data_IF_748926808445
#
_entry.id   IF_748926808445
#
_cell.length_a   1.000
_cell.length_b   1.000
_cell.length_c   1.000
_cell.angle_alpha   90.00
_cell.angle_beta   90.00
_cell.angle_gamma   90.00
#
_symmetry.space_group_name_H-M   'P 1'
#
loop_
_entity.id
_entity.type
_entity.pdbx_description
1 polymer ?
#
# COMPACT_ATOMS: atom_id res chain seq x y z
N UNK A 1 2.90 10.23 -18.21
CA UNK A 1 3.67 9.08 -17.51
C UNK A 1 3.62 7.90 -18.37
N UNK A 2 4.96 6.84 -18.21
CA UNK A 2 5.38 5.70 -19.22
C UNK A 2 3.85 4.99 -19.06
N UNK A 3 3.41 4.80 -20.01
CA UNK A 3 2.17 3.86 -20.15
C UNK A 3 2.56 2.43 -21.14
N UNK A 4 4.23 2.07 -20.63
CA UNK A 4 4.98 1.18 -20.95
C UNK A 4 5.93 0.51 -19.99
N UNK A 5 6.26 -0.40 -19.54
CA UNK A 5 7.18 -0.92 -18.28
C UNK A 5 9.15 -0.98 -19.51
N UNK A 6 9.60 -0.47 -19.57
CA UNK A 6 10.66 -0.18 -20.46
C UNK A 6 11.24 -1.26 -19.99
N UNK A 7 12.21 -2.14 -21.64
CA UNK A 7 12.97 -3.09 -21.72
C UNK A 7 14.13 -2.99 -21.04
N UNK A 8 14.84 -1.93 -20.46
CA UNK A 8 15.68 -1.78 -19.67
C UNK A 8 15.49 -2.45 -17.82
N UNK A 9 14.33 -2.10 -17.64
CA UNK A 9 13.64 -2.50 -16.39
C UNK A 9 13.68 -3.91 -16.39
N UNK A 10 13.02 -4.55 -17.55
CA UNK A 10 12.82 -5.64 -17.15
C UNK A 10 13.60 -6.60 -17.38
N UNK A 11 14.99 -6.36 -18.23
CA UNK A 11 16.56 -7.06 -18.19
C UNK A 11 16.97 -6.63 -16.47
N UNK A 12 16.52 -5.64 -16.29
CA UNK A 12 17.18 -5.47 -14.70
C UNK A 12 16.28 -6.47 -13.61
N UNK A 13 15.02 -6.41 -14.19
CA UNK A 13 14.54 -8.06 -12.62
C UNK A 13 14.81 -8.58 -13.09
N UNK A 14 15.08 -9.04 -14.10
CA UNK A 14 15.20 -10.55 -14.93
C UNK A 14 16.68 -10.79 -14.09
N UNK A 15 17.61 -9.94 -14.32
CA UNK A 15 18.88 -10.09 -13.77
C UNK A 15 18.83 -10.63 -11.57
N UNK A 16 17.93 -9.74 -11.31
CA UNK A 16 17.65 -9.47 -9.70
C UNK A 16 16.92 -11.28 -9.58
N UNK A 17 15.83 -11.69 -10.31
CA UNK A 17 14.61 -12.34 -10.10
C UNK A 17 15.41 -13.74 -10.47
N UNK A 18 16.38 -14.04 -11.40
CA UNK A 18 16.93 -14.94 -11.90
C UNK A 18 17.94 -15.37 -11.73
N UNK A 19 18.85 -14.72 -10.93
CA UNK A 19 20.51 -14.40 -10.37
C UNK A 19 20.80 -15.63 -9.74
N UNK A 20 22.26 -16.51 -10.19
CA UNK A 20 22.94 -17.55 -10.53
C UNK A 20 22.55 -18.34 -9.23
N UNK A 21 23.15 -17.13 -8.13
CA UNK A 21 23.35 -17.50 -6.92
C UNK A 21 21.93 -17.80 -5.84
N UNK A 22 21.42 -17.01 -5.98
CA UNK A 22 20.34 -16.31 -5.21
C UNK A 22 18.44 -16.30 -5.87
N UNK A 23 18.43 -16.64 -7.16
CA UNK A 23 17.82 -16.28 -7.89
C UNK A 23 16.64 -17.66 -8.33
N UNK A 24 15.59 -17.68 -8.68
CA UNK A 24 14.90 -18.42 -9.36
C UNK A 24 15.56 -19.62 -10.05
N UNK A 25 15.66 -21.22 -10.45
CA UNK A 25 15.55 -22.01 -10.97
C UNK A 25 14.75 -22.00 -12.62
N UNK A 26 15.59 -22.71 -13.50
CA UNK A 26 14.92 -22.70 -14.50
C UNK A 26 13.66 -23.45 -14.54
N UNK A 27 13.35 -24.35 -13.37
CA UNK A 27 11.82 -24.54 -13.82
C UNK A 27 11.42 -24.18 -12.66
N UNK A 28 11.85 -23.60 -11.75
CA UNK A 28 10.82 -22.13 -11.01
C UNK A 28 10.45 -20.86 -11.83
N UNK A 29 11.00 -21.02 -12.49
CA UNK A 29 10.76 -19.79 -13.96
C UNK A 29 9.68 -20.13 -14.72
N UNK A 30 9.77 -21.64 -15.04
CA UNK A 30 8.69 -22.23 -16.02
C UNK A 30 7.76 -21.75 -15.38
N UNK A 31 7.40 -22.64 -13.76
CA UNK A 31 6.37 -22.91 -13.36
C UNK A 31 5.68 -21.72 -12.70
N UNK A 32 6.37 -20.55 -12.51
CA UNK A 32 5.67 -19.27 -12.19
C UNK A 32 5.12 -18.55 -13.21
N UNK A 33 5.72 -18.82 -14.14
CA UNK A 33 5.92 -17.57 -15.96
C UNK A 33 4.32 -18.01 -16.02
N UNK A 34 4.58 -19.58 -16.31
CA UNK A 34 3.29 -20.49 -16.65
C UNK A 34 1.53 -20.30 -16.25
N UNK A 35 1.81 -20.50 -14.95
CA UNK A 35 0.24 -20.10 -13.92
C UNK A 35 0.15 -19.18 -14.46
N UNK A 36 0.79 -17.60 -14.81
CA UNK A 36 0.87 -16.64 -14.81
C UNK A 36 -0.27 -16.29 -16.98
N UNK A 37 1.16 -17.06 -17.24
CA UNK A 37 0.52 -17.39 -19.02
C UNK A 37 -0.75 -17.91 -19.11
N UNK A 38 -1.49 -19.18 -17.94
CA UNK A 38 -2.72 -19.57 -18.02
C UNK A 38 -3.77 -18.35 -17.94
N UNK A 39 -3.79 -17.39 -16.76
CA UNK A 39 -4.56 -16.37 -16.36
C UNK A 39 -4.76 -15.47 -17.67
N UNK A 40 -3.85 -15.00 -18.53
CA UNK A 40 -3.73 -14.08 -19.51
C UNK A 40 -3.86 -14.46 -20.51
N UNK A 41 -4.09 -15.91 -20.85
CA UNK A 41 -4.04 -16.93 -22.46
C UNK A 41 -3.29 -16.65 -22.83
N UNK A 42 -1.62 -16.32 -22.70
CA UNK A 42 -0.71 -16.24 -23.37
C UNK A 42 0.13 -17.38 -23.64
N UNK A 43 1.22 -17.23 -25.22
CA UNK A 43 1.77 -18.20 -25.06
C UNK A 43 3.19 -17.85 -24.84
N UNK A 44 3.56 -18.66 -23.80
CA UNK A 44 5.43 -18.14 -23.70
C UNK A 44 6.14 -18.45 -24.90
N UNK A 45 7.58 -17.74 -24.69
CA UNK A 45 8.77 -18.44 -25.19
C UNK A 45 9.11 -19.40 -25.00
N UNK A 46 9.36 -19.50 -23.63
CA UNK A 46 9.98 -20.39 -22.94
C UNK A 46 8.97 -21.36 -21.96
N UNK A 47 8.27 -21.84 -22.17
CA UNK A 47 6.59 -22.56 -21.35
C UNK A 47 7.32 -23.84 -20.81
N UNK A 48 8.72 -24.54 -21.03
CA UNK A 48 9.21 -25.80 -20.44
C UNK A 48 10.84 -25.85 -20.03
N UNK A 49 10.86 -27.03 -18.99
CA UNK A 49 11.89 -27.08 -18.78
C UNK A 49 12.55 -28.50 -19.04
N UNK A 50 13.54 -28.24 -19.61
CA UNK A 50 15.30 -27.42 -19.70
C UNK A 50 14.55 -26.69 -21.13
N UNK A 51 14.59 -25.27 -21.28
CA UNK A 51 14.26 -24.42 -22.28
C UNK A 51 15.46 -24.36 -23.10
N UNK A 52 15.40 -23.45 -24.74
CA UNK A 52 16.23 -22.73 -25.26
C UNK A 52 16.70 -21.56 -25.33
N UNK A 53 16.76 -21.39 -24.21
CA UNK A 53 17.55 -20.08 -24.18
C UNK A 53 18.99 -20.41 -23.53
N UNK A 54 19.59 -18.63 -23.41
CA UNK A 54 21.09 -19.24 -23.47
C UNK A 54 21.30 -18.59 -21.95
N UNK A 55 20.60 -18.49 -21.15
CA UNK A 55 20.31 -17.94 -19.57
C UNK A 55 19.19 -18.09 -18.60
N UNK A 56 19.21 -18.62 -17.68
CA UNK A 56 18.06 -18.32 -16.89
C UNK A 56 17.35 -16.78 -17.08
N UNK A 57 18.18 -15.99 -17.07
CA UNK A 57 18.04 -14.63 -17.10
C UNK A 57 16.99 -14.19 -18.31
N UNK A 58 17.71 -14.47 -19.54
CA UNK A 58 17.10 -14.31 -20.84
C UNK A 58 15.92 -15.22 -20.83
N UNK A 59 15.63 -16.46 -20.52
CA UNK A 59 14.49 -17.32 -20.10
C UNK A 59 13.32 -16.38 -19.78
N UNK A 60 13.39 -15.71 -18.43
CA UNK A 60 12.93 -15.07 -17.70
C UNK A 60 12.38 -13.68 -18.96
N UNK A 61 13.49 -12.76 -19.01
CA UNK A 61 13.20 -12.01 -19.73
C UNK A 61 12.12 -11.76 -20.89
N UNK A 62 12.61 -12.77 -21.88
CA UNK A 62 11.57 -13.29 -23.00
C UNK A 62 9.94 -13.23 -22.23
N UNK A 63 9.87 -14.29 -21.27
CA UNK A 63 8.61 -14.54 -21.04
C UNK A 63 8.09 -13.39 -20.66
N UNK A 64 8.81 -12.77 -19.27
CA UNK A 64 8.09 -11.53 -19.30
C UNK A 64 7.84 -10.74 -20.34
N UNK A 65 8.14 -10.70 -21.40
CA UNK A 65 7.97 -9.65 -22.64
C UNK A 65 6.84 -9.89 -23.00
N UNK A 66 6.54 -11.24 -23.29
CA UNK A 66 4.80 -11.92 -23.80
C UNK A 66 4.05 -11.43 -23.63
N UNK A 67 4.16 -11.01 -22.01
CA UNK A 67 2.68 -9.87 -21.30
C UNK A 67 2.72 -8.82 -21.76
N UNK A 68 1.73 -7.76 -21.47
CA UNK A 68 1.32 -6.75 -21.99
C UNK A 68 2.04 -6.15 -20.95
N UNK A 69 2.28 -4.74 -21.26
CA UNK A 69 2.96 -3.85 -19.90
C UNK A 69 2.38 -3.68 -18.65
N UNK A 70 0.74 -4.34 -18.58
CA UNK A 70 0.16 -3.94 -17.13
C UNK A 70 0.17 -5.28 -16.13
N UNK A 71 0.08 -6.42 -17.51
CA UNK A 71 0.14 -7.82 -17.05
C UNK A 71 1.26 -7.92 -16.40
N UNK A 72 2.77 -7.72 -17.15
CA UNK A 72 3.89 -7.33 -17.25
C UNK A 72 4.72 -7.10 -15.97
N UNK A 73 4.24 -5.82 -15.12
CA UNK A 73 4.35 -4.98 -14.00
C UNK A 73 3.59 -5.89 -12.90
N UNK A 74 2.44 -6.54 -12.83
CA UNK A 74 1.83 -7.15 -11.86
C UNK A 74 2.66 -8.67 -11.53
N UNK A 75 2.84 -8.82 -12.96
CA UNK A 75 4.00 -10.46 -12.66
C UNK A 75 5.39 -10.21 -12.20
N UNK A 76 5.95 -9.03 -12.46
CA UNK A 76 7.46 -8.53 -11.81
C UNK A 76 7.13 -8.53 -10.36
N UNK A 77 5.81 -7.51 -9.82
CA UNK A 77 5.62 -7.31 -8.47
C UNK A 77 5.60 -8.52 -7.96
N UNK A 78 5.12 -9.67 -8.44
CA UNK A 78 4.54 -10.45 -7.45
C UNK A 78 5.44 -11.60 -7.65
N UNK A 79 5.90 -11.63 -8.54
CA UNK A 79 7.22 -12.61 -8.53
C UNK A 79 8.51 -12.12 -7.38
N UNK A 80 8.59 -10.81 -7.04
CA UNK A 80 9.37 -10.17 -6.14
C UNK A 80 8.56 -10.21 -4.83
N UNK A 81 7.64 -10.73 -4.27
CA UNK A 81 6.68 -10.99 -3.31
C UNK A 81 6.77 -12.86 -2.73
N UNK A 82 6.98 -13.75 -4.12
CA UNK A 82 7.19 -15.01 -3.68
C UNK A 82 8.17 -15.33 -2.67
N UNK A 83 7.44 -16.40 -1.24
CA UNK A 83 8.27 -16.71 -0.76
C UNK A 83 9.76 -17.46 -1.02
N UNK A 84 9.89 -18.38 -1.56
CA UNK A 84 11.04 -18.21 -2.65
C UNK A 84 12.34 -17.22 -2.47
N UNK A 85 11.76 -16.10 -3.73
CA UNK A 85 12.54 -15.13 -3.76
C UNK A 85 12.51 -14.03 -2.69
N UNK A 86 11.78 -14.30 -1.64
CA UNK A 86 11.99 -13.43 -0.64
C UNK A 86 13.01 -14.19 0.37
N UNK A 87 12.49 -15.66 0.47
CA UNK A 87 14.25 -16.39 1.17
C UNK A 87 15.56 -16.38 0.72
N UNK A 88 15.58 -15.95 -0.97
CA UNK A 88 16.65 -16.31 -1.21
C UNK A 88 17.44 -15.04 -1.37
N UNK A 89 16.54 -13.80 -1.78
CA UNK A 89 16.99 -12.75 -2.59
C UNK A 89 16.35 -11.65 -1.86
N UNK A 90 15.18 -11.90 -1.08
CA UNK A 90 14.38 -10.81 -0.42
C UNK A 90 15.15 -9.05 -0.46
N UNK A 91 16.51 -8.78 -0.34
CA UNK A 91 16.44 -7.72 0.36
C UNK A 91 16.30 -6.46 -1.52
N UNK A 92 17.24 -7.55 -2.58
CA UNK A 92 17.18 -6.73 -3.86
C UNK A 92 15.77 -7.10 -4.51
N UNK A 93 15.29 -8.18 -4.03
CA UNK A 93 13.71 -7.68 -4.78
C UNK A 93 12.92 -7.08 -4.28
N UNK A 94 13.09 -6.60 -3.12
CA UNK A 94 12.38 -5.53 -2.43
C UNK A 94 12.90 -4.56 -3.16
N UNK A 95 13.92 -4.31 -3.26
CA UNK A 95 14.49 -2.67 -3.78
C UNK A 95 14.56 -2.92 -5.23
N UNK A 96 13.85 -3.66 -5.76
CA UNK A 96 13.70 -3.67 -7.52
C UNK A 96 12.11 -3.53 -7.36
N UNK A 97 11.59 -4.25 -6.39
CA UNK A 97 9.94 -3.54 -6.48
C UNK A 97 9.41 -2.39 -5.71
N UNK A 98 10.47 -1.89 -4.99
CA UNK A 98 9.98 -0.14 -4.60
C UNK A 98 9.96 0.53 -6.19
N UNK A 99 11.75 0.10 -6.40
CA UNK A 99 11.79 0.85 -8.02
C UNK A 99 10.93 0.64 -8.55
N UNK A 100 10.23 -0.45 -8.73
CA UNK A 100 8.68 -1.00 -10.18
C UNK A 100 7.49 -0.07 -9.61
N UNK A 101 7.29 -0.33 -8.19
CA UNK A 101 6.02 1.04 -7.73
C UNK A 101 6.41 2.24 -7.76
N UNK A 102 7.58 3.04 -7.36
CA UNK A 102 7.61 4.30 -7.52
C UNK A 102 7.69 4.99 -8.75
N UNK A 103 8.17 3.92 -9.96
CA UNK A 103 8.06 4.91 -10.89
C UNK A 103 7.20 4.18 -12.20
N UNK A 104 6.46 2.79 -12.18
CA UNK A 104 5.50 2.39 -13.00
C UNK A 104 4.15 1.62 -12.04
N UNK A 105 3.86 2.46 -11.06
CA UNK A 105 2.49 2.19 -10.49
C UNK A 105 1.31 2.65 -11.55
N UNK A 106 1.18 3.55 -12.27
CA UNK A 106 0.52 3.65 -13.74
C UNK A 106 0.48 2.46 -14.17
N UNK A 107 0.76 1.32 -14.27
CA UNK A 107 0.20 -0.20 -14.77
C UNK A 107 -0.32 -0.81 -13.35
N UNK A 108 -0.53 -0.43 -12.37
CA UNK A 108 -0.91 -1.38 -12.19
C UNK A 108 -2.88 -1.58 -12.31
N UNK A 109 -3.34 -3.18 -12.52
CA UNK A 109 -4.59 -3.21 -13.12
C UNK A 109 -5.46 -3.29 -11.67
N UNK A 110 -4.87 -3.49 -10.55
CA UNK A 110 -5.53 -3.66 -9.09
C UNK A 110 -6.49 -2.07 -9.06
N UNK A 111 -6.46 -1.04 -10.00
CA UNK A 111 -7.57 0.30 -9.81
C UNK A 111 -9.22 -0.59 -9.93
N UNK A 112 -9.52 -1.64 -9.47
CA UNK A 112 -10.59 -2.09 -9.63
C UNK A 112 -11.54 -2.47 -8.20
N UNK A 113 -10.52 -3.32 -7.71
CA UNK A 113 -10.33 -3.29 -5.92
C UNK A 113 -9.96 -1.50 -5.24
N UNK A 114 -8.74 -1.08 -5.66
CA UNK A 114 -8.39 -0.10 -5.40
C UNK A 114 -9.21 1.36 -6.08
N UNK A 115 -10.37 1.83 -6.73
CA UNK A 115 -10.16 2.39 -6.45
C UNK A 115 -10.91 3.93 -5.85
N UNK A 116 -11.41 2.63 -4.81
CA UNK A 116 -12.67 3.18 -3.50
C UNK A 116 -11.50 3.86 -2.68
N UNK A 117 -10.54 2.89 -2.81
CA UNK A 117 -9.14 3.06 -1.46
C UNK A 117 -8.34 4.50 -2.05
N UNK A 118 -7.81 4.18 -3.29
CA UNK A 118 -6.82 5.17 -3.92
C UNK A 118 -7.40 6.66 -4.04
N UNK A 119 -9.12 6.67 -4.45
CA UNK A 119 -9.68 7.86 -4.28
C UNK A 119 -9.74 8.76 -2.94
N UNK A 120 -10.24 7.21 -2.29
CA UNK A 120 -10.04 8.37 -0.73
C UNK A 120 -8.71 8.65 -0.32
N UNK A 121 -7.40 7.42 -0.72
CA UNK A 121 -6.32 8.26 -0.11
C UNK A 121 -6.01 9.24 -0.82
N UNK A 122 -5.77 9.30 -2.18
CA UNK A 122 -5.91 10.88 -3.00
C UNK A 122 -6.58 11.89 -2.35
N UNK A 123 -7.56 11.87 -2.34
CA UNK A 123 -8.46 12.82 -1.80
C UNK A 123 -8.15 13.44 -0.40
N UNK A 124 -8.02 12.24 0.67
CA UNK A 124 -7.29 12.84 1.81
C UNK A 124 -5.74 13.17 2.05
N UNK A 125 -5.06 13.28 1.13
CA UNK A 125 -4.11 14.03 0.95
C UNK A 125 -3.71 14.90 0.52
N UNK A 126 -4.94 15.87 0.05
CA UNK A 126 -5.68 16.99 -0.89
C UNK A 126 -5.77 17.88 0.24
N UNK A 127 -7.00 17.02 0.71
CA UNK A 127 -7.59 17.64 2.11
C UNK A 127 -6.82 18.03 3.25
N UNK A 128 -5.68 16.86 3.46
CA UNK A 128 -5.02 17.68 4.38
C UNK A 128 -3.91 18.26 3.98
N UNK A 129 -3.83 18.72 3.00
CA UNK A 129 -2.71 20.36 2.60
C UNK A 129 -2.23 21.68 3.56
N UNK A 130 -3.63 21.98 3.91
CA UNK A 130 -3.33 22.81 5.37
C UNK A 130 -2.98 22.58 6.56
N UNK A 131 -2.53 21.05 6.76
CA UNK A 131 -2.03 20.26 7.81
C UNK A 131 -1.38 19.71 7.49
N UNK A 132 0.23 20.61 7.59
CA UNK A 132 1.24 20.05 6.84
C UNK A 132 1.54 19.02 7.94
N UNK A 133 1.60 18.35 9.03
CA UNK A 133 2.15 17.80 10.41
C UNK A 133 1.12 16.34 10.17
N UNK A 134 0.12 16.51 10.19
CA UNK A 134 -0.77 15.27 9.44
C UNK A 134 -0.40 14.61 8.31
N UNK A 135 -0.25 15.48 7.45
CA UNK A 135 -0.38 15.26 5.81
C UNK A 135 1.34 14.23 5.47
N UNK A 136 2.37 14.85 6.67
CA UNK A 136 3.48 13.91 6.44
C UNK A 136 3.72 12.86 7.25
N UNK A 137 2.96 12.69 7.95
CA UNK A 137 3.15 11.21 9.00
C UNK A 137 1.87 10.32 8.24
N UNK A 138 0.52 10.97 7.71
CA UNK A 138 0.08 10.31 6.27
C UNK A 138 0.64 9.45 5.37
N UNK A 139 1.41 10.68 4.82
CA UNK A 139 2.52 10.50 3.58
C UNK A 139 3.55 9.35 3.70
N UNK A 140 3.99 9.23 5.17
CA UNK A 140 5.12 7.89 5.74
C UNK A 140 3.99 6.62 6.25
N UNK A 141 3.19 6.69 6.35
CA UNK A 141 1.84 5.72 5.92
C UNK A 141 1.69 5.07 4.78
N UNK A 142 1.49 5.99 3.78
CA UNK A 142 1.51 5.11 2.76
C UNK A 142 2.71 4.89 2.18
N UNK A 143 4.08 5.53 2.40
CA UNK A 143 4.85 4.58 1.79
C UNK A 143 5.54 3.45 2.30
N UNK A 144 5.43 3.41 3.67
CA UNK A 144 5.81 2.32 4.46
C UNK A 144 4.83 1.09 4.34
N UNK A 145 3.17 1.50 3.97
CA UNK A 145 2.43 0.20 3.26
C UNK A 145 2.67 -0.29 2.26
N UNK A 146 3.05 0.68 1.42
CA UNK A 146 3.31 0.62 -0.22
C UNK A 146 4.52 -0.43 -0.36
N UNK A 147 5.65 -0.52 0.76
CA UNK A 147 6.87 -1.38 1.38
C UNK A 147 6.56 -2.84 1.47
N UNK A 148 5.24 -2.76 2.08
CA UNK A 148 4.83 -4.39 2.35
C UNK A 148 5.18 -4.61 3.69
N UNK A 149 6.48 -3.37 4.51
CA UNK A 149 7.02 -3.72 5.50
C UNK A 149 6.72 -2.84 6.68
N UNK A 150 7.31 -2.77 7.97
CA UNK A 150 7.01 -1.83 8.57
C UNK A 150 5.80 -2.09 9.43
N UNK A 151 4.63 -3.07 9.16
CA UNK A 151 3.48 -2.73 9.73
C UNK A 151 3.02 -1.69 10.89
N UNK A 152 4.00 -1.94 11.63
CA UNK A 152 3.42 -0.99 13.34
C UNK A 152 3.58 -0.28 13.01
N UNK A 153 4.60 0.48 12.18
CA UNK A 153 4.94 1.83 11.80
C UNK A 153 4.07 2.12 11.28
N UNK A 154 3.23 2.03 10.08
CA UNK A 154 2.43 1.99 9.55
C UNK A 154 1.28 2.32 10.19
N UNK A 155 0.55 1.71 11.10
CA UNK A 155 -0.70 1.88 12.08
C UNK A 155 -0.20 3.22 13.23
N UNK A 156 1.01 3.32 13.95
CA UNK A 156 2.33 4.16 14.61
C UNK A 156 1.68 5.33 14.00
N UNK A 157 1.84 5.73 12.69
CA UNK A 157 2.00 6.79 12.18
C UNK A 157 0.42 7.15 11.90
N UNK A 158 -0.34 6.63 11.48
CA UNK A 158 -1.91 6.31 11.08
C UNK A 158 -2.34 7.24 11.91
N UNK A 159 -2.15 6.59 13.73
CA UNK A 159 -2.06 6.92 14.97
C UNK A 159 -1.56 8.17 15.50
N UNK A 160 -0.65 8.74 15.15
CA UNK A 160 0.08 9.94 15.43
C UNK A 160 -0.39 11.10 14.60
N UNK A 161 -1.24 10.52 13.44
CA UNK A 161 -1.20 11.44 12.30
C UNK A 161 -2.77 12.06 12.52
N UNK A 162 -3.71 11.06 13.04
CA UNK A 162 -5.27 11.50 13.59
C UNK A 162 -5.21 12.03 14.71
N UNK A 163 -4.09 11.85 15.89
CA UNK A 163 -3.90 12.69 17.05
C UNK A 163 -3.36 13.96 16.27
N UNK A 164 -2.71 14.14 15.42
CA UNK A 164 -1.84 15.93 15.01
C UNK A 164 -3.27 16.66 14.14
N UNK A 165 -4.17 16.09 13.57
CA UNK A 165 -4.88 16.47 13.21
C UNK A 165 -6.14 17.51 14.48
N UNK A 166 -6.38 16.09 14.99
CA UNK A 166 -7.40 16.57 16.27
C UNK A 166 -6.51 17.54 17.14
N UNK A 167 -5.47 17.47 17.39
CA UNK A 167 -4.76 18.39 18.23
C UNK A 167 -4.94 20.23 17.45
N UNK A 168 -4.85 20.01 16.15
CA UNK A 168 -4.66 21.32 15.60
C UNK A 168 -6.48 21.52 15.27
N UNK A 169 -7.43 20.58 14.99
CA UNK A 169 -8.94 20.91 15.18
C UNK A 169 -9.88 21.75 16.23
N UNK A 170 -9.17 21.50 17.57
CA UNK A 170 -9.37 21.17 18.54
C UNK A 170 -8.56 22.21 19.47
N UNK A 171 -6.85 22.82 18.61
CA UNK A 171 -6.48 23.90 19.34
C UNK A 171 -5.63 23.04 20.32
N UNK A 172 -5.12 22.03 21.03
CA UNK A 172 -4.54 21.44 21.95
C UNK A 172 -3.72 20.87 21.20
N UNK A 173 -2.87 20.12 22.67
CA UNK A 173 -1.81 19.20 22.51
C UNK A 173 -2.03 17.55 23.40
N UNK A 174 -3.30 17.48 23.37
CA UNK A 174 -4.08 15.98 24.16
C UNK A 174 -3.52 14.53 23.13
N UNK A 175 -3.23 13.84 23.58
CA UNK A 175 -3.18 12.80 23.21
C UNK A 175 -4.72 11.91 22.87
N UNK A 176 -4.50 11.46 21.96
CA UNK A 176 -5.08 10.62 20.78
C UNK A 176 -6.55 10.56 22.10
N UNK A 177 -6.82 9.59 22.75
CA UNK A 177 -7.60 9.02 23.65
C UNK A 177 -8.53 10.15 24.66
N UNK A 178 -7.39 10.95 24.63
CA UNK A 178 -8.07 12.16 25.55
C UNK A 178 -8.39 13.44 24.77
N UNK A 179 -8.73 13.17 23.39
CA UNK A 179 -9.67 13.92 22.62
C UNK A 179 -10.59 13.52 22.15
N UNK A 180 -11.05 12.54 22.58
CA UNK A 180 -12.14 11.48 22.13
C UNK A 180 -13.67 11.82 21.90
N UNK A 181 -13.25 12.48 23.82
CA UNK A 181 -14.30 13.24 24.37
C UNK A 181 -14.76 14.54 24.14
N UNK A 182 -14.27 14.79 23.07
CA UNK A 182 -14.47 16.01 22.51
C UNK A 182 -14.97 16.34 20.70
N UNK A 183 -14.91 15.18 20.15
CA UNK A 183 -15.25 14.74 19.22
C UNK A 183 -16.93 14.48 19.00
N UNK A 184 -17.58 14.31 19.65
CA UNK A 184 -19.39 14.45 19.82
C UNK A 184 -19.79 15.97 20.16
N UNK A 185 -18.81 16.70 20.52
CA UNK A 185 -19.71 18.70 20.52
C UNK A 185 -19.28 18.83 19.29
N UNK A 186 -17.47 18.46 18.87
CA UNK A 186 -17.01 18.90 17.67
C UNK A 186 -18.25 18.77 16.54
N UNK A 187 -18.41 17.60 16.23
CA UNK A 187 -19.48 16.91 15.05
C UNK A 187 -20.73 18.17 15.14
N UNK A 188 -21.42 17.85 16.64
CA UNK A 188 -22.74 18.85 16.61
C UNK A 188 -22.53 20.20 16.59
N UNK A 189 -21.49 20.72 17.25
CA UNK A 189 -21.35 22.12 16.45
C UNK A 189 -21.44 22.87 15.04
N UNK A 190 -21.23 21.75 14.41
CA UNK A 190 -21.01 22.00 13.02
C UNK A 190 -21.98 20.87 11.96
N UNK A 191 -23.36 21.07 12.74
CA UNK A 191 -24.86 20.66 11.76
C UNK A 191 -24.35 19.13 11.75
N UNK A 192 -23.26 18.48 12.45
CA UNK A 192 -23.94 17.11 12.17
C UNK A 192 -24.76 16.32 13.13
N UNK A 193 -25.03 15.26 12.88
CA UNK A 193 -26.11 14.97 13.53
C UNK A 193 -25.77 14.03 14.84
N UNK A 194 -26.83 14.08 16.01
CA UNK A 194 -26.34 13.57 17.79
C UNK A 194 -25.86 12.13 17.31
N UNK A 195 -26.67 11.50 16.21
CA UNK A 195 -26.66 9.98 16.17
C UNK A 195 -24.91 9.81 15.50
N UNK A 196 -24.25 10.46 14.63
CA UNK A 196 -23.35 10.54 14.05
C UNK A 196 -22.80 10.71 14.31
N UNK A 197 -22.10 11.53 15.61
CA UNK A 197 -21.75 12.36 16.56
C UNK A 197 -21.03 10.70 17.64
N UNK A 198 -22.24 10.40 17.95
CA UNK A 198 -22.50 9.05 19.10
C UNK A 198 -21.58 8.37 17.84
N UNK A 199 -21.86 7.80 17.06
CA UNK A 199 -21.31 6.49 16.71
C UNK A 199 -19.85 6.96 16.08
N UNK A 200 -19.56 8.22 15.23
CA UNK A 200 -18.11 8.37 15.92
C UNK A 200 -17.20 8.33 17.06
N UNK A 201 -17.99 8.71 17.89
CA UNK A 201 -16.90 8.91 19.38
C UNK A 201 -16.56 7.58 19.56
N UNK A 202 -17.53 6.42 19.73
CA UNK A 202 -17.17 5.04 19.60
C UNK A 202 -16.34 4.17 18.20
N UNK A 203 -16.58 4.78 17.17
CA UNK A 203 -15.82 4.27 16.30
C UNK A 203 -14.10 4.69 16.65
N UNK A 204 -13.83 5.48 17.08
CA UNK A 204 -12.44 6.54 17.42
C UNK A 204 -11.99 5.75 18.65
N UNK A 205 -12.80 5.68 19.49
CA UNK A 205 -12.98 4.93 20.55
C UNK A 205 -12.33 3.32 20.69
N UNK A 206 -13.08 2.63 19.65
CA UNK A 206 -12.76 1.03 19.34
C UNK A 206 -11.52 1.50 18.59
N UNK A 207 -11.21 2.36 17.62
CA UNK A 207 -9.75 2.39 16.85
C UNK A 207 -8.83 3.23 17.73
N UNK A 208 -8.71 3.80 18.48
CA UNK A 208 -7.52 4.30 19.37
C UNK A 208 -7.35 2.99 20.82
N UNK A 209 -8.47 2.28 20.89
CA UNK A 209 -8.13 0.40 21.79
C UNK A 209 -7.40 -0.41 20.88
N UNK A 210 -7.87 -0.31 19.60
CA UNK A 210 -7.02 -1.29 18.42
C UNK A 210 -5.63 -1.09 18.31
N UNK A 211 -5.41 0.35 18.28
CA UNK A 211 -3.68 0.84 17.92
C UNK A 211 -3.23 0.40 18.66
N UNK A 212 -3.80 1.32 20.49
CA UNK A 212 -2.86 0.25 21.55
C UNK A 212 -2.73 -0.30 21.55
N UNK A 213 -3.28 -1.75 21.32
CA UNK A 213 -2.79 -2.96 22.09
C UNK A 213 -1.72 -3.44 20.93
N UNK A 214 -1.72 -2.98 19.24
CA UNK A 214 -1.22 -3.77 18.31
C UNK A 214 0.13 -3.15 18.15
N UNK A 215 0.38 -1.50 18.51
CA UNK A 215 1.44 -0.60 18.46
C UNK A 215 2.22 -1.01 19.32
N UNK A 216 2.15 -1.47 20.63
CA UNK A 216 2.63 -1.42 22.29
C UNK A 216 3.16 -2.53 22.19
N UNK A 217 2.86 -3.80 21.50
CA UNK A 217 3.05 -5.51 21.68
C UNK A 217 3.68 -5.83 20.44
N UNK A 218 4.93 -6.11 20.25
CA UNK A 218 5.77 -6.25 18.80
C UNK A 218 5.44 -7.37 17.92
N UNK A 219 4.65 -7.99 18.33
CA UNK A 219 4.24 -9.53 17.62
C UNK A 219 2.72 -9.83 16.94
N UNK A 220 2.30 -8.67 17.06
CA UNK A 220 0.77 -8.87 17.04
C UNK A 220 -0.28 -8.65 15.56
N UNK A 221 0.35 -7.78 15.21
CA UNK A 221 -0.06 -6.84 13.86
C UNK A 221 -0.23 -8.10 12.59
N UNK A 222 -1.96 -8.32 12.93
CA UNK A 222 -2.69 -8.97 11.50
C UNK A 222 -2.69 -8.03 9.90
N UNK A 223 -1.81 -8.42 9.13
CA UNK A 223 -1.69 -7.99 7.71
C UNK A 223 -2.85 -8.04 7.15
N UNK A 224 -3.72 -8.19 7.02
CA UNK A 224 -4.90 -8.38 6.28
C UNK A 224 -5.87 -7.08 6.82
N UNK A 225 -5.20 -6.50 8.48
CA UNK A 225 -6.06 -5.28 9.09
C UNK A 225 -5.46 -4.42 8.83
N UNK A 226 -4.24 -3.65 8.10
CA UNK A 226 -3.47 -2.69 8.12
C UNK A 226 -4.19 -2.05 6.43
N UNK A 227 -5.17 -2.55 6.25
CA UNK A 227 -5.74 -1.88 4.89
C UNK A 227 -6.97 -1.07 5.45
N UNK A 228 -7.61 -1.87 6.23
CA UNK A 228 -8.65 -1.46 6.84
C UNK A 228 -8.31 -0.37 7.58
N UNK A 229 -7.16 -0.57 8.33
CA UNK A 229 -6.97 0.60 9.54
C UNK A 229 -6.53 1.87 8.63
N UNK A 230 -6.09 1.68 7.82
CA UNK A 230 -5.43 3.14 6.80
C UNK A 230 -6.39 3.84 6.26
N UNK A 231 -7.65 2.98 5.53
CA UNK A 231 -8.84 3.30 5.24
C UNK A 231 -9.93 4.52 6.48
N UNK A 232 -10.04 3.39 7.37
CA UNK A 232 -10.63 4.02 8.35
C UNK A 232 -10.39 4.83 8.82
N UNK A 233 -9.06 5.51 9.19
CA UNK A 233 -7.72 6.43 9.22
C UNK A 233 -8.58 7.80 8.66
N UNK A 234 -8.09 7.02 6.68
CA UNK A 234 -8.56 8.27 6.03
C UNK A 234 -9.90 8.90 5.85
N UNK A 235 -10.72 7.84 6.02
CA UNK A 235 -12.29 8.40 6.06
C UNK A 235 -12.74 9.52 7.68
N UNK A 236 -12.07 9.25 8.76
CA UNK A 236 -12.21 9.82 9.64
C UNK A 236 -11.11 11.11 9.90
N UNK A 237 -10.13 11.36 8.81
CA UNK A 237 -9.62 12.69 8.51
C UNK A 237 -10.11 12.83 7.43
N UNK A 238 -10.93 12.37 6.47
CA UNK A 238 -11.89 13.42 6.17
C UNK A 238 -13.00 13.98 5.91
N UNK A 239 -14.02 13.44 7.31
CA UNK A 239 -14.87 13.45 7.71
C UNK A 239 -14.86 14.53 8.39
N UNK A 240 -13.60 14.80 9.32
CA UNK A 240 -12.86 16.10 10.29
C UNK A 240 -12.52 17.16 9.42
N UNK A 241 -11.99 17.00 8.50
CA UNK A 241 -11.49 17.91 7.49
C UNK A 241 -12.53 18.64 7.17
N UNK A 242 -13.84 18.15 6.15
CA UNK A 242 -14.88 18.09 5.72
C UNK A 242 -15.61 19.27 7.19
N UNK A 243 -16.21 18.88 8.06
CA UNK A 243 -16.66 19.65 8.93
C UNK A 243 -16.25 20.82 9.43
N UNK A 244 -14.91 20.84 9.28
CA UNK A 244 -13.29 22.10 9.57
C UNK A 244 -13.99 22.98 8.81
N UNK A 245 -14.25 22.96 7.73
CA UNK A 245 -13.91 23.90 6.34
C UNK A 245 -15.13 24.10 6.06
N UNK A 246 -16.40 23.74 6.32
CA UNK A 246 -17.74 24.05 6.19
C UNK A 246 -17.71 25.26 6.88
N UNK A 247 -18.30 26.46 6.00
CA UNK A 247 -18.44 27.43 6.82
C UNK A 247 -19.54 27.04 7.41
N UNK A 248 -19.97 28.14 8.34
CA UNK A 248 -21.12 27.66 9.94
C UNK A 248 -22.07 28.76 9.22
N UNK A 249 -22.68 28.23 8.00
CA UNK A 249 -24.09 28.52 7.42
C UNK A 249 -24.94 28.80 8.27
#
# INVERSE_FOLDING_TARGET
>A
MPDELPAIFVTHASSVLADTAAGLTGSEIVSLTAAYAVEYGIDLPHPRYPFDAHSKRTALYDNLMAFSPRARYRVIRELCATPTVQQRNGEAANKLRMTLVAKYHNLDDGAAELEVSQGLVAGTRQWLEPFPSTLELYGQALQKYGLGAFRRNVLDDLRLGLEKLLQTLFGNTKSLENQIPALGSFITERNGSPELANMFVKLVDYYAKYQNNYVKHDDAVIEEEVEFVLEITSSFMKHLVRMATREAG
#
